data_IF_415358377294
#
_entry.id   IF_415358377294
#
_cell.length_a   1.000
_cell.length_b   1.000
_cell.length_c   1.000
_cell.angle_alpha   90.00
_cell.angle_beta   90.00
_cell.angle_gamma   90.00
#
_symmetry.space_group_name_H-M   'P 1'
#
loop_
_entity.id
_entity.type
_entity.pdbx_description
1 polymer ?
#
# COMPACT_ATOMS: atom_id res chain seq x y z
N UNK A 1 10.19 -64.65 -11.25
CA UNK A 1 10.93 -63.79 -10.69
C UNK A 1 9.91 -62.40 -10.59
N UNK A 2 9.31 -61.71 -9.20
CA UNK A 2 8.25 -60.98 -8.88
C UNK A 2 8.87 -59.44 -9.53
N UNK A 3 8.05 -58.81 -10.31
CA UNK A 3 7.96 -57.35 -11.58
C UNK A 3 8.09 -56.39 -9.91
N UNK A 4 8.83 -54.96 -10.50
CA UNK A 4 8.77 -54.19 -9.17
C UNK A 4 7.73 -53.30 -9.28
N UNK A 5 6.92 -53.50 -8.73
CA UNK A 5 5.70 -52.55 -8.49
C UNK A 5 6.03 -51.63 -8.83
N UNK A 6 6.45 -50.53 -8.75
CA UNK A 6 6.89 -48.33 -9.04
C UNK A 6 5.27 -48.31 -8.45
N UNK A 7 5.40 -47.78 -7.62
CA UNK A 7 4.15 -47.32 -6.61
C UNK A 7 4.27 -45.79 -7.45
N UNK A 8 3.19 -45.87 -8.65
CA UNK A 8 2.86 -44.44 -9.32
C UNK A 8 1.84 -43.95 -8.08
N UNK A 9 2.62 -42.87 -7.51
CA UNK A 9 1.60 -41.80 -7.34
C UNK A 9 0.52 -40.70 -8.02
N UNK A 10 -0.08 -41.62 -8.27
CA UNK A 10 -1.36 -40.80 -9.26
C UNK A 10 -2.00 -39.94 -8.76
N UNK A 11 -1.91 -38.60 -8.70
CA UNK A 11 -2.61 -37.13 -8.21
C UNK A 11 -4.07 -37.57 -8.45
N UNK A 12 -4.91 -37.50 -7.58
CA UNK A 12 -5.86 -37.75 -8.20
C UNK A 12 -6.88 -36.29 -8.68
N UNK A 13 -7.71 -36.23 -9.27
CA UNK A 13 -8.27 -35.30 -9.94
C UNK A 13 -9.19 -34.61 -8.61
N UNK A 14 -9.60 -34.83 -7.65
CA UNK A 14 -10.43 -34.25 -6.54
C UNK A 14 -9.29 -33.57 -5.86
N UNK A 15 -7.84 -33.77 -5.74
CA UNK A 15 -6.75 -33.61 -5.00
C UNK A 15 -6.07 -32.06 -5.81
N UNK A 16 -6.26 -32.39 -7.13
CA UNK A 16 -5.35 -31.69 -8.06
C UNK A 16 -6.75 -30.30 -8.15
N UNK A 17 -8.21 -30.64 -7.97
CA UNK A 17 -9.29 -29.63 -8.26
C UNK A 17 -8.37 -28.53 -6.36
N UNK A 18 -8.59 -29.34 -5.64
CA UNK A 18 -8.25 -28.59 -4.14
C UNK A 18 -7.13 -27.74 -4.32
N UNK A 19 -5.89 -28.73 -4.82
CA UNK A 19 -4.51 -27.54 -4.95
C UNK A 19 -5.26 -26.54 -6.09
N UNK A 20 -5.55 -26.08 -6.74
CA UNK A 20 -6.03 -25.15 -7.60
C UNK A 20 -6.95 -23.85 -7.32
N UNK A 21 -8.08 -24.45 -5.95
CA UNK A 21 -8.49 -23.62 -5.55
C UNK A 21 -7.70 -23.02 -4.42
N UNK A 22 -7.04 -23.62 -4.03
CA UNK A 22 -5.73 -23.28 -2.87
C UNK A 22 -5.28 -22.05 -3.57
N UNK A 23 -4.64 -22.64 -4.94
CA UNK A 23 -3.69 -21.38 -5.82
C UNK A 23 -4.16 -20.44 -5.91
N UNK A 24 -5.77 -19.86 -5.95
CA UNK A 24 -6.44 -19.19 -6.42
C UNK A 24 -7.30 -18.12 -5.41
N UNK A 25 -7.07 -18.98 -4.19
CA UNK A 25 -7.07 -17.86 -2.68
C UNK A 25 -5.88 -17.43 -2.19
N UNK A 26 -4.37 -18.20 -2.44
CA UNK A 26 -3.27 -17.04 -2.05
C UNK A 26 -3.35 -15.90 -3.07
N UNK A 27 -3.38 -14.86 -2.73
CA UNK A 27 -2.61 -13.40 -2.70
C UNK A 27 -1.83 -13.14 -3.24
N UNK A 28 -1.28 -12.80 -4.68
CA UNK A 28 0.24 -13.13 -4.66
C UNK A 28 1.41 -11.96 -3.97
N UNK A 29 0.65 -10.83 -3.48
CA UNK A 29 0.72 -9.74 -2.55
C UNK A 29 1.93 -10.18 -1.37
N UNK A 30 1.64 -11.44 -0.62
CA UNK A 30 2.17 -12.06 0.45
C UNK A 30 3.71 -12.57 -0.14
N UNK A 31 3.65 -12.61 -1.36
CA UNK A 31 5.21 -13.32 -2.12
C UNK A 31 6.37 -12.25 -1.70
N UNK A 32 5.52 -10.61 -2.22
CA UNK A 32 6.24 -9.67 -2.64
C UNK A 32 6.98 -9.58 -1.21
N UNK A 33 8.41 -9.17 -1.28
CA UNK A 33 9.62 -8.29 -0.39
C UNK A 33 8.75 -6.93 -0.03
N UNK A 34 8.53 -7.06 1.00
CA UNK A 34 8.38 -5.65 1.53
C UNK A 34 9.07 -4.41 1.54
N UNK A 35 9.14 -3.73 -0.09
CA UNK A 35 9.40 -2.30 -0.30
C UNK A 35 9.71 -1.70 0.71
N UNK A 36 11.09 -1.58 1.73
CA UNK A 36 11.51 -0.54 1.95
C UNK A 36 11.78 0.90 1.38
N UNK A 37 11.08 1.99 1.27
CA UNK A 37 10.81 2.99 0.82
C UNK A 37 11.49 4.34 1.72
N UNK A 38 12.73 5.05 1.92
CA UNK A 38 13.25 5.56 3.18
C UNK A 38 12.62 7.13 2.77
N UNK A 39 12.39 7.49 1.98
CA UNK A 39 11.24 8.52 1.26
C UNK A 39 10.66 8.81 0.49
N UNK A 40 9.71 9.71 0.25
CA UNK A 40 8.70 9.91 -0.84
C UNK A 40 9.10 11.61 -1.25
N UNK A 41 9.56 11.53 -2.31
CA UNK A 41 9.81 12.88 -3.36
C UNK A 41 8.36 13.27 -3.37
N UNK A 42 7.57 14.44 -3.31
CA UNK A 42 6.33 14.37 -4.20
C UNK A 42 6.57 15.85 -5.03
N UNK A 43 5.92 16.28 -6.19
CA UNK A 43 5.89 17.57 -7.28
C UNK A 43 4.36 17.90 -7.62
N UNK A 44 3.68 18.88 -7.26
CA UNK A 44 2.33 18.97 -7.97
C UNK A 44 1.86 20.35 -7.32
N UNK A 45 0.76 20.26 -6.86
CA UNK A 45 -0.17 21.66 -6.83
C UNK A 45 -0.75 21.29 -5.11
N UNK A 46 -1.75 22.09 -5.17
CA UNK A 46 -2.21 22.40 -3.79
C UNK A 46 -2.80 20.83 -3.55
N UNK A 47 -2.91 19.71 -4.43
CA UNK A 47 -3.78 18.70 -3.82
C UNK A 47 -2.39 17.76 -3.14
N UNK A 48 -1.40 18.29 -3.27
CA UNK A 48 -0.28 17.31 -2.52
C UNK A 48 0.81 18.11 -1.89
N UNK A 49 0.52 19.34 -1.75
CA UNK A 49 1.55 20.52 -1.31
C UNK A 49 0.55 20.10 0.26
N UNK A 50 1.90 19.65 1.16
CA UNK A 50 1.74 19.85 2.51
C UNK A 50 2.01 20.61 3.56
N UNK A 51 2.10 22.11 3.21
CA UNK A 51 2.98 23.44 3.73
C UNK A 51 3.91 24.30 2.85
N UNK A 52 4.22 23.35 1.66
CA UNK A 52 5.46 24.35 1.20
C UNK A 52 4.69 25.41 0.41
N UNK A 53 3.78 25.54 -0.21
CA UNK A 53 2.95 27.52 -0.41
C UNK A 53 2.74 27.97 1.06
N UNK A 54 2.47 27.50 1.83
CA UNK A 54 2.49 28.54 3.14
C UNK A 54 3.56 28.59 3.90
N UNK A 55 4.68 27.92 3.45
CA UNK A 55 6.39 28.25 3.81
C UNK A 55 7.09 29.49 3.40
N UNK A 56 6.78 29.32 2.21
CA UNK A 56 7.44 29.92 1.40
C UNK A 56 6.46 31.10 0.58
N UNK A 57 5.47 31.53 0.23
CA UNK A 57 4.80 32.45 -0.46
C UNK A 57 3.40 33.63 0.16
N UNK A 58 2.22 32.13 1.12
CA UNK A 58 1.44 32.80 0.57
C UNK A 58 0.64 32.04 1.49
N UNK A 59 0.19 32.71 3.23
CA UNK A 59 -0.34 31.64 4.52
C UNK A 59 -1.89 30.92 4.01
N UNK A 60 -2.33 29.87 4.14
CA UNK A 60 -3.76 29.40 3.85
C UNK A 60 -4.20 29.80 5.38
N UNK A 61 -5.31 30.26 4.97
CA UNK A 61 -6.20 30.39 6.30
C UNK A 61 -6.94 29.29 6.84
N UNK A 62 -7.82 29.98 7.65
CA UNK A 62 -8.45 28.76 8.36
C UNK A 62 -9.66 28.47 7.27
N UNK A 63 -10.66 27.67 7.39
CA UNK A 63 -10.94 26.61 8.09
C UNK A 63 -9.26 25.36 7.74
N UNK A 64 -8.84 25.65 6.72
CA UNK A 64 -7.77 23.88 6.17
C UNK A 64 -6.83 23.77 7.26
N UNK A 65 -7.62 22.78 8.10
CA UNK A 65 -6.73 21.48 8.59
C UNK A 65 -7.10 21.42 10.14
N UNK A 66 -8.47 22.15 10.54
CA UNK A 66 -9.08 22.39 11.82
C UNK A 66 -10.13 20.90 12.15
N UNK A 67 -10.53 20.15 11.04
CA UNK A 67 -11.07 18.58 10.90
C UNK A 67 -10.17 17.43 11.38
N UNK A 68 -8.93 17.80 11.04
CA UNK A 68 -8.10 16.82 11.32
C UNK A 68 -6.61 17.05 12.23
N UNK A 69 -6.47 18.37 11.81
CA UNK A 69 -5.09 18.99 12.83
C UNK A 69 -5.49 19.62 13.90
N UNK A 70 -7.06 20.13 14.32
CA UNK A 70 -7.32 20.85 14.86
C UNK A 70 -6.31 22.54 14.90
N UNK A 71 -6.12 22.64 13.82
CA UNK A 71 -5.27 23.92 13.65
C UNK A 71 -4.98 24.48 12.53
N UNK A 72 -5.14 25.49 11.58
CA UNK A 72 -4.41 25.53 10.16
C UNK A 72 -3.19 24.91 10.30
N UNK A 73 -3.17 24.00 8.72
CA UNK A 73 -2.52 22.83 8.88
C UNK A 73 -1.07 23.10 7.34
N UNK A 74 -1.71 24.93 6.95
CA UNK A 74 -1.22 25.47 5.79
C UNK A 74 -0.87 25.04 4.51
N UNK A 75 -1.96 23.75 4.73
CA UNK A 75 -2.47 22.90 3.26
C UNK A 75 -4.02 22.77 2.76
N UNK A 76 -3.66 22.88 1.60
CA UNK A 76 -5.18 22.85 0.86
C UNK A 76 -6.35 22.24 1.35
N UNK A 77 -6.76 21.74 2.10
CA UNK A 77 -7.51 20.63 2.65
C UNK A 77 -7.57 20.93 4.22
N UNK A 78 -9.12 20.63 4.45
CA UNK A 78 -9.59 20.43 5.86
C UNK A 78 -8.81 19.26 6.88
N UNK A 79 -8.11 18.22 6.27
CA UNK A 79 -7.59 16.85 6.42
C UNK A 79 -6.14 16.72 6.15
N UNK A 80 -6.14 15.35 5.77
CA UNK A 80 -5.12 14.72 5.28
C UNK A 80 -5.33 14.99 3.82
N UNK A 81 -4.14 14.40 3.27
CA UNK A 81 -4.07 14.90 1.59
C UNK A 81 -3.52 13.41 1.25
N UNK A 82 -4.05 12.63 -0.28
CA UNK A 82 -3.27 11.67 -0.53
C UNK A 82 -2.12 11.36 0.14
N UNK A 83 -1.20 12.09 -0.54
CA UNK A 83 0.47 12.25 -0.07
C UNK A 83 0.33 11.35 1.81
N UNK A 84 0.13 11.84 2.72
CA UNK A 84 -0.12 11.54 4.14
C UNK A 84 -0.44 9.64 3.96
N UNK A 85 -1.57 9.14 3.10
CA UNK A 85 -2.11 8.45 3.23
C UNK A 85 -0.56 7.13 2.72
N UNK A 86 -0.07 7.84 1.46
CA UNK A 86 0.99 6.97 0.82
C UNK A 86 1.99 6.60 1.56
N UNK A 87 2.35 7.85 2.46
CA UNK A 87 4.09 8.01 3.19
C UNK A 87 3.36 6.86 4.67
N UNK A 88 2.58 7.13 4.76
CA UNK A 88 1.40 5.65 5.94
C UNK A 88 1.95 4.71 5.73
N UNK A 89 1.90 4.24 4.19
CA UNK A 89 1.46 2.49 3.82
C UNK A 89 3.21 2.57 2.90
N UNK A 90 3.80 3.85 2.47
CA UNK A 90 5.07 3.21 1.86
C UNK A 90 6.54 3.56 2.65
N UNK A 91 6.61 4.79 3.44
CA UNK A 91 7.48 4.78 4.05
C UNK A 91 7.78 3.61 5.32
N UNK A 92 9.03 3.21 5.32
CA UNK A 92 9.09 2.82 6.90
C UNK A 92 10.00 3.64 7.90
N UNK A 93 9.46 4.09 9.13
CA UNK A 93 9.62 4.53 9.94
C UNK A 93 10.61 3.72 11.40
#
# INVERSE_FOLDING_TARGET
MKSPTILKFTISLPFFCMLLLFASTVNPVFGLKRCNFPAIFNFGDSNSDTGGLSASLIIIPPPYGETYFHKPAGRASDGRLMIDFMGMYLVSF
#
